data_IF_516114912898
#
_entry.id   IF_516114912898
#
_cell.length_a   1.000
_cell.length_b   1.000
_cell.length_c   1.000
_cell.angle_alpha   90.00
_cell.angle_beta   90.00
_cell.angle_gamma   90.00
#
_symmetry.space_group_name_H-M   'P 1'
#
loop_
_entity.id
_entity.type
_entity.pdbx_description
1 polymer ?
#
# COMPACT_ATOMS: atom_id res chain seq x y z
N UNK A 1 1.66 -12.09 -1.60
CA UNK A 1 2.27 -12.37 -3.07
C UNK A 1 3.71 -12.57 -2.89
N UNK A 2 3.79 -11.56 -2.50
CA UNK A 2 4.76 -10.78 -2.69
C UNK A 2 6.03 -11.41 -2.50
N UNK A 3 6.00 -12.07 -0.94
CA UNK A 3 6.90 -12.60 -0.18
C UNK A 3 6.93 -14.18 0.17
N UNK A 4 6.06 -14.64 -0.81
CA UNK A 4 5.50 -16.33 -0.18
C UNK A 4 6.27 -16.83 -1.90
N UNK A 5 6.14 -16.09 -3.05
CA UNK A 5 6.65 -15.82 -4.19
C UNK A 5 8.13 -16.29 -4.57
N UNK A 6 8.97 -15.47 -3.43
CA UNK A 6 10.50 -15.13 -3.59
C UNK A 6 10.83 -17.03 -2.85
N UNK A 7 10.09 -17.39 -2.40
CA UNK A 7 10.46 -18.94 -1.73
C UNK A 7 10.07 -20.21 -1.96
N UNK A 8 9.12 -19.80 -3.12
CA UNK A 8 8.78 -21.06 -4.27
C UNK A 8 9.90 -22.36 -4.63
N UNK A 9 11.14 -22.09 -4.48
CA UNK A 9 12.51 -22.65 -5.15
C UNK A 9 12.94 -23.55 -3.98
N UNK A 10 12.69 -22.69 -2.81
CA UNK A 10 12.98 -23.82 -1.40
C UNK A 10 12.42 -23.49 -0.42
N UNK A 11 11.33 -23.44 -0.15
CA UNK A 11 9.76 -23.88 0.76
C UNK A 11 10.59 -23.94 2.23
N UNK A 12 10.59 -23.45 3.38
CA UNK A 12 10.46 -23.27 4.87
C UNK A 12 9.24 -24.16 5.30
N UNK A 13 8.69 -24.34 6.43
CA UNK A 13 7.38 -24.69 7.38
C UNK A 13 7.24 -23.58 7.28
N UNK A 14 8.09 -22.66 8.13
CA UNK A 14 7.02 -20.88 8.14
C UNK A 14 6.73 -20.63 6.71
N UNK A 15 7.19 -20.69 5.26
CA UNK A 15 6.55 -19.94 4.14
C UNK A 15 5.26 -21.37 4.00
N UNK A 16 5.44 -22.42 4.28
CA UNK A 16 4.04 -22.91 4.21
C UNK A 16 3.01 -22.91 4.78
N UNK A 17 3.67 -22.23 6.38
CA UNK A 17 2.30 -22.08 7.44
C UNK A 17 1.48 -21.00 6.61
N UNK A 18 2.51 -19.10 6.59
CA UNK A 18 1.87 -18.70 5.94
C UNK A 18 0.88 -18.57 4.31
N UNK A 19 1.23 -19.50 3.75
CA UNK A 19 0.08 -20.08 2.50
C UNK A 19 -0.77 -20.55 2.90
N UNK A 20 -0.79 -21.22 3.70
CA UNK A 20 -1.67 -22.14 4.45
C UNK A 20 -2.80 -20.92 4.88
N UNK A 21 -2.71 -19.66 5.80
CA UNK A 21 -3.58 -18.79 6.25
C UNK A 21 -3.46 -17.99 5.27
N UNK A 22 -2.81 -17.90 4.18
CA UNK A 22 -3.70 -16.79 3.20
C UNK A 22 -4.55 -17.83 2.47
N UNK A 23 -4.15 -19.20 2.08
CA UNK A 23 -5.50 -20.15 1.35
C UNK A 23 -6.99 -20.20 2.52
N UNK A 24 -6.84 -20.39 3.89
CA UNK A 24 -7.70 -20.58 4.78
C UNK A 24 -8.38 -19.29 4.86
N UNK A 25 -7.84 -17.58 4.86
CA UNK A 25 -8.50 -16.49 4.52
C UNK A 25 -9.42 -16.38 3.36
N UNK A 26 -8.74 -17.00 2.34
CA UNK A 26 -9.39 -16.60 0.99
C UNK A 26 -10.49 -17.42 0.92
N UNK A 27 -10.48 -19.02 1.50
CA UNK A 27 -11.65 -19.57 1.32
C UNK A 27 -12.46 -19.44 2.40
N UNK A 28 -12.01 -18.56 3.31
CA UNK A 28 -13.04 -17.63 4.22
C UNK A 28 -13.87 -16.43 4.14
N UNK A 29 -13.52 -16.22 2.93
CA UNK A 29 -13.99 -14.92 2.48
C UNK A 29 -14.31 -14.84 0.93
N UNK A 30 -14.44 -15.67 0.52
CA UNK A 30 -15.40 -15.95 -1.36
C UNK A 30 -16.49 -14.70 -1.53
N UNK A 31 -17.21 -14.31 -0.64
CA UNK A 31 -17.82 -13.32 -1.68
C UNK A 31 -16.89 -12.00 -0.79
N UNK A 32 -16.08 -11.94 -1.17
CA UNK A 32 -15.16 -10.59 -0.26
C UNK A 32 -15.07 -9.98 -1.85
N UNK A 33 -15.48 -8.51 -2.29
CA UNK A 33 -15.51 -7.77 -3.13
C UNK A 33 -15.16 -5.95 -3.03
N UNK A 34 -14.09 -5.21 -3.62
CA UNK A 34 -14.23 -3.89 -3.79
C UNK A 34 -15.83 -3.35 -4.29
N UNK A 35 -16.49 -2.35 -3.56
CA UNK A 35 -17.69 -2.04 -3.77
C UNK A 35 -17.43 -0.47 -4.69
N UNK A 36 -18.23 -0.21 -5.85
CA UNK A 36 -18.16 0.39 -6.44
C UNK A 36 -19.08 1.18 -6.34
N UNK A 37 -19.25 2.45 -5.87
CA UNK A 37 -20.77 3.45 -5.70
C UNK A 37 -21.25 3.52 -7.50
N UNK A 38 -22.34 3.33 -7.64
CA UNK A 38 -22.30 4.26 -8.96
C UNK A 38 -22.98 6.04 -9.00
N UNK A 39 -23.18 5.70 -7.55
CA UNK A 39 -23.02 7.47 -7.34
C UNK A 39 -22.23 8.14 -6.20
N UNK A 40 -21.69 9.58 -6.47
CA UNK A 40 -20.36 9.82 -5.85
C UNK A 40 -20.13 11.09 -5.80
N UNK A 41 -19.15 11.82 -5.12
CA UNK A 41 -18.49 12.77 -5.55
C UNK A 41 -17.65 12.41 -6.88
N UNK A 42 -17.26 13.15 -7.47
CA UNK A 42 -16.24 12.81 -8.38
C UNK A 42 -14.54 13.42 -7.91
N UNK A 43 -14.58 13.34 -6.70
CA UNK A 43 -13.74 14.18 -5.88
C UNK A 43 -11.98 12.85 -6.04
N UNK A 44 -10.99 13.32 -6.75
CA UNK A 44 -10.10 12.26 -6.69
C UNK A 44 -9.32 12.12 -5.66
N UNK A 45 -8.89 11.74 -5.14
CA UNK A 45 -7.99 11.40 -3.48
C UNK A 45 -6.78 10.18 -4.02
N UNK A 46 -5.67 10.33 -3.92
CA UNK A 46 -4.60 9.64 -3.96
C UNK A 46 -3.65 9.43 -2.48
N UNK A 47 -3.79 8.57 -1.65
CA UNK A 47 -2.88 8.37 -0.66
C UNK A 47 -1.94 7.24 -1.57
N UNK A 48 -0.34 7.62 -0.42
CA UNK A 48 0.84 7.27 -1.19
C UNK A 48 1.85 7.30 0.39
N UNK A 49 2.01 5.49 0.59
CA UNK A 49 3.36 5.72 1.86
C UNK A 49 3.97 4.46 0.73
N UNK A 50 5.42 4.88 1.71
CA UNK A 50 6.47 4.29 2.04
C UNK A 50 7.05 4.00 2.89
N UNK A 51 7.63 2.14 3.40
CA UNK A 51 8.06 1.88 4.46
C UNK A 51 9.47 1.97 3.94
N UNK A 52 10.27 2.66 5.33
CA UNK A 52 11.64 2.41 5.47
C UNK A 52 11.94 0.99 5.85
N UNK A 53 13.00 0.48 5.61
CA UNK A 53 13.75 -0.53 6.04
C UNK A 53 12.82 -1.64 6.68
N UNK A 54 11.35 -1.86 5.90
CA UNK A 54 10.39 -2.83 6.67
C UNK A 54 11.08 -4.04 6.43
N UNK A 55 11.97 -4.72 6.16
CA UNK A 55 12.42 -6.04 6.01
C UNK A 55 13.85 -6.06 6.52
N UNK A 56 14.20 -6.65 7.62
CA UNK A 56 15.53 -6.64 8.17
C UNK A 56 16.04 -7.53 7.74
N UNK A 57 15.77 -8.30 7.15
CA UNK A 57 16.87 -9.11 5.83
C UNK A 57 17.15 -8.50 4.52
N UNK A 58 16.39 -7.27 4.00
CA UNK A 58 16.69 -6.98 2.43
C UNK A 58 16.97 -5.65 2.45
N UNK A 59 16.53 -4.41 3.84
CA UNK A 59 16.50 -3.69 3.94
C UNK A 59 16.11 -2.57 2.91
N UNK A 60 15.06 -3.14 2.38
CA UNK A 60 14.68 -2.56 1.05
C UNK A 60 12.91 -1.77 1.29
N UNK A 61 12.61 -0.40 0.81
CA UNK A 61 11.66 0.20 0.91
C UNK A 61 10.43 -0.51 -0.15
N UNK A 62 9.44 0.17 0.15
CA UNK A 62 8.14 -0.90 -0.10
C UNK A 62 7.13 0.83 -0.21
N UNK A 63 7.14 1.01 -1.46
CA UNK A 63 6.40 1.86 -1.82
C UNK A 63 5.17 1.67 -2.38
N UNK A 64 3.66 2.21 -1.86
CA UNK A 64 2.94 1.90 -2.27
C UNK A 64 1.62 2.76 -2.38
N UNK A 65 0.75 2.85 -3.35
CA UNK A 65 -0.51 4.16 -3.41
C UNK A 65 -1.38 3.39 -3.55
N UNK A 66 -2.59 4.24 -3.12
CA UNK A 66 -4.19 4.13 -3.65
C UNK A 66 -4.76 5.06 -3.97
N UNK A 67 -5.59 5.05 -5.12
CA UNK A 67 -5.95 6.10 -5.78
C UNK A 67 -7.94 5.61 -6.06
N UNK A 68 -8.44 6.49 -5.11
CA UNK A 68 -9.79 6.73 -5.33
C UNK A 68 -10.41 7.77 -6.20
N UNK A 69 -11.93 7.25 -6.69
CA UNK A 69 -12.97 8.62 -7.13
C UNK A 69 -13.73 9.07 -6.11
N UNK A 70 -14.45 9.39 -5.72
CA UNK A 70 -15.10 9.88 -4.22
C UNK A 70 -14.60 8.73 -3.32
N UNK A 71 -15.39 7.45 -2.64
CA UNK A 71 -15.17 6.74 -2.01
C UNK A 71 -14.38 5.27 -2.48
N UNK A 72 -14.54 5.31 -4.15
CA UNK A 72 -14.23 3.87 -4.82
C UNK A 72 -12.82 4.01 -4.92
N UNK A 73 -12.10 2.59 -4.61
CA UNK A 73 -10.61 2.71 -5.06
C UNK A 73 -11.08 2.31 -6.08
N UNK A 74 -9.69 3.21 -7.12
CA UNK A 74 -10.25 2.59 -8.91
C UNK A 74 -8.69 2.21 -9.26
N UNK A 75 -7.77 2.55 -8.41
CA UNK A 75 -6.16 1.78 -8.61
C UNK A 75 -5.24 2.07 -7.44
N UNK A 76 -4.40 0.53 -7.47
CA UNK A 76 -3.32 0.49 -6.39
C UNK A 76 -2.54 -0.14 -6.68
N UNK A 77 -1.60 0.19 -6.18
CA UNK A 77 0.30 -0.84 -6.48
C UNK A 77 0.84 -1.08 -5.14
N UNK A 78 1.42 -1.87 -5.31
CA UNK A 78 2.48 -2.03 -3.96
C UNK A 78 4.18 -2.27 -4.67
N UNK A 79 5.28 -1.63 -4.75
CA UNK A 79 6.17 -2.14 -5.37
C UNK A 79 7.41 -2.01 -4.57
N UNK A 80 8.39 -2.95 -4.32
CA UNK A 80 9.79 -3.60 -3.80
C UNK A 80 10.38 -2.69 -4.39
N UNK A 81 11.25 -1.61 -4.04
CA UNK A 81 12.56 -0.89 -4.56
C UNK A 81 13.54 -1.76 -4.35
N UNK A 82 14.15 -2.04 -6.05
CA UNK A 82 15.09 -2.37 -6.57
C UNK A 82 16.69 -1.94 -5.49
N UNK A 83 16.80 -0.74 -5.07
CA UNK A 83 17.84 -0.43 -4.32
C UNK A 83 17.61 -0.35 -2.68
N UNK A 84 18.53 -0.74 -2.29
CA UNK A 84 18.71 -0.18 -0.63
C UNK A 84 18.43 1.30 -0.45
N UNK A 85 17.48 1.47 0.73
CA UNK A 85 17.58 2.69 1.04
C UNK A 85 18.99 3.37 2.00
N UNK A 86 20.14 3.61 1.69
CA UNK A 86 21.28 3.83 2.58
C UNK A 86 20.82 5.28 3.18
N UNK A 87 20.40 5.53 3.99
CA UNK A 87 20.52 6.31 4.83
C UNK A 87 21.26 6.21 5.84
N UNK A 88 22.54 6.81 6.04
CA UNK A 88 23.47 7.53 6.69
C UNK A 88 25.14 8.10 6.40
N UNK A 89 25.08 8.43 4.82
CA UNK A 89 26.31 8.54 4.55
C UNK A 89 26.07 10.19 3.71
N UNK A 90 26.48 11.11 4.16
CA UNK A 90 26.27 12.60 3.71
C UNK A 90 26.96 12.70 2.49
N UNK A 91 27.46 11.74 1.96
CA UNK A 91 27.85 11.92 0.71
C UNK A 91 26.82 11.65 -0.20
N UNK A 92 26.63 12.86 -0.89
CA UNK A 92 26.20 13.31 -1.76
C UNK A 92 26.29 12.18 -3.33
N UNK A 93 24.87 11.11 -3.13
CA UNK A 93 25.44 10.55 -4.68
C UNK A 93 24.31 11.11 -5.46
N UNK A 94 24.88 10.99 -6.77
CA UNK A 94 24.09 11.15 -7.66
C UNK A 94 22.76 10.71 -8.20
N UNK A 95 22.10 9.13 -7.29
CA UNK A 95 20.96 8.77 -7.44
C UNK A 95 19.95 9.15 -6.69
N UNK A 96 20.42 10.31 -5.61
CA UNK A 96 19.15 10.77 -4.82
C UNK A 96 17.90 11.90 -5.61
N UNK A 97 18.90 12.67 -6.53
CA UNK A 97 18.37 13.76 -7.60
C UNK A 97 16.85 13.35 -7.89
N UNK A 98 16.87 12.14 -8.32
CA UNK A 98 15.28 11.88 -8.53
C UNK A 98 14.13 11.94 -7.68
N UNK A 99 14.52 11.79 -6.27
CA UNK A 99 13.66 11.80 -5.40
C UNK A 99 13.48 13.40 -4.49
N UNK A 100 14.71 14.42 -4.99
CA UNK A 100 14.28 15.95 -5.07
C UNK A 100 13.96 16.61 -5.93
N UNK A 101 13.66 15.72 -7.17
CA UNK A 101 13.11 16.28 -8.29
C UNK A 101 11.45 15.85 -7.97
N UNK A 102 11.02 14.93 -8.15
CA UNK A 102 9.93 14.79 -7.57
C UNK A 102 9.08 15.08 -6.45
N UNK A 103 9.78 15.67 -5.70
CA UNK A 103 9.89 16.86 -4.05
C UNK A 103 9.43 18.07 -4.73
N UNK A 104 10.48 18.59 -5.53
CA UNK A 104 10.38 19.83 -6.20
C UNK A 104 9.03 20.08 -7.33
N UNK A 105 8.97 19.12 -8.44
CA UNK A 105 7.80 18.46 -8.90
C UNK A 105 6.23 18.86 -8.23
N UNK A 106 6.04 18.09 -7.24
CA UNK A 106 5.04 18.13 -6.11
C UNK A 106 4.88 19.30 -5.69
N UNK A 107 5.65 20.15 -5.42
CA UNK A 107 5.57 21.09 -4.66
C UNK A 107 5.44 22.46 -5.50
N UNK A 108 5.76 22.55 -6.49
CA UNK A 108 5.46 23.15 -8.03
C UNK A 108 3.80 23.04 -8.31
N UNK A 109 3.24 21.59 -8.47
CA UNK A 109 1.92 21.14 -8.65
C UNK A 109 1.11 21.80 -7.24
N UNK A 110 1.87 21.65 -5.97
CA UNK A 110 0.33 21.97 -5.11
C UNK A 110 0.12 23.66 -5.54
N UNK A 111 2.18 24.28 -5.20
CA UNK A 111 1.73 26.25 -5.66
C UNK A 111 0.57 26.88 -6.51
N UNK A 112 0.64 25.23 -7.76
CA UNK A 112 -0.23 25.36 -9.05
C UNK A 112 -1.39 25.71 -8.79
N UNK A 113 -1.44 25.04 -7.62
CA UNK A 113 -3.25 24.62 -6.86
C UNK A 113 -3.74 23.66 -7.71
N UNK A 114 -2.89 22.64 -8.15
CA UNK A 114 -3.63 21.80 -9.12
C UNK A 114 -3.41 20.03 -8.36
N UNK A 115 -2.42 20.27 -6.88
CA UNK A 115 -2.65 19.34 -5.63
C UNK A 115 -2.72 19.47 -4.53
N UNK A 116 -3.71 19.18 -3.86
CA UNK A 116 -4.16 19.67 -2.14
C UNK A 116 -3.67 18.42 -1.52
N UNK A 117 -2.00 19.07 -0.81
CA UNK A 117 -1.95 17.89 0.42
C UNK A 117 -2.82 18.12 1.53
N UNK A 118 -3.21 16.74 1.95
CA UNK A 118 -3.91 16.97 3.73
C UNK A 118 -3.58 15.94 4.63
N UNK A 119 -2.86 16.10 5.31
CA UNK A 119 -2.30 15.69 6.27
C UNK A 119 -3.40 13.95 6.74
N UNK A 120 -2.62 13.15 7.12
CA UNK A 120 -3.66 11.92 6.92
C UNK A 120 -2.91 10.92 8.40
N UNK A 121 -3.72 11.02 9.36
CA UNK A 121 -3.19 10.12 10.27
C UNK A 121 -2.93 8.67 9.78
N UNK A 122 -2.09 8.12 10.63
CA UNK A 122 -1.94 6.73 10.04
C UNK A 122 -2.70 5.80 10.11
N UNK A 123 -3.79 5.90 11.28
CA UNK A 123 -5.18 5.05 11.02
C UNK A 123 -5.97 5.41 9.97
N UNK A 124 -5.96 6.67 9.51
CA UNK A 124 -6.67 6.40 8.11
C UNK A 124 -5.93 6.55 6.37
N UNK A 125 -4.42 6.00 6.92
CA UNK A 125 -3.11 5.91 5.35
C UNK A 125 -3.45 4.74 5.08
N UNK A 126 -4.86 4.63 3.83
CA UNK A 126 -5.19 3.78 3.10
C UNK A 126 -3.70 2.81 2.38
N UNK A 127 -2.84 3.46 2.27
CA UNK A 127 -1.57 2.95 1.73
C UNK A 127 -1.07 1.56 2.25
N UNK A 128 -1.10 2.18 3.67
CA UNK A 128 -0.35 0.96 4.77
C UNK A 128 -0.77 -0.39 4.58
N UNK A 129 -2.16 -0.93 4.06
CA UNK A 129 -2.20 -1.89 3.88
C UNK A 129 -1.70 -2.67 2.39
N UNK A 130 -1.35 -1.88 1.78
CA UNK A 130 -0.42 -2.36 0.76
C UNK A 130 1.04 -2.08 1.00
N UNK A 131 1.70 -1.77 2.00
CA UNK A 131 3.04 -1.52 2.65
C UNK A 131 3.44 -1.95 3.04
N UNK A 132 2.68 -2.35 4.65
CA UNK A 132 3.27 -2.71 5.95
C UNK A 132 2.43 -3.69 5.81
N UNK A 133 2.90 -4.93 6.89
CA UNK A 133 2.48 -6.07 7.62
C UNK A 133 1.69 -5.41 8.75
N UNK A 134 0.37 -5.07 8.88
CA UNK A 134 -0.77 -4.39 10.09
C UNK A 134 -1.33 -5.80 10.70
N UNK A 135 -1.32 -5.26 12.01
CA UNK A 135 -1.83 -6.36 13.19
C UNK A 135 -3.38 -5.98 12.78
N UNK A 136 -4.30 -7.58 13.12
CA UNK A 136 -5.71 -7.56 12.56
C UNK A 136 -6.74 -6.47 12.79
N UNK A 137 -6.80 -6.00 13.88
CA UNK A 137 -7.41 -4.92 14.04
C UNK A 137 -7.21 -3.55 13.27
N UNK A 138 -5.90 -2.95 12.84
CA UNK A 138 -5.44 -1.90 11.81
C UNK A 138 -6.12 -2.49 10.44
N UNK A 139 -5.97 -3.75 10.38
CA UNK A 139 -6.43 -4.36 8.93
C UNK A 139 -7.71 -4.27 8.47
N UNK A 140 -8.35 -4.69 9.73
CA UNK A 140 -9.95 -4.69 9.92
C UNK A 140 -10.09 -3.32 9.29
N UNK A 141 -9.93 -2.21 10.13
CA UNK A 141 -10.38 -0.83 9.93
C UNK A 141 -9.73 -0.26 8.54
N UNK A 142 -8.45 -0.60 8.27
CA UNK A 142 -8.61 -0.21 6.56
C UNK A 142 -9.09 -1.16 5.64
N UNK A 143 -9.88 -2.61 6.25
CA UNK A 143 -10.47 -3.80 5.02
C UNK A 143 -11.67 -3.15 5.12
N UNK A 144 -12.46 -2.11 5.75
CA UNK A 144 -13.63 -2.00 5.86
C UNK A 144 -13.65 -0.43 4.74
N UNK A 145 -12.57 0.12 5.48
CA UNK A 145 -12.39 1.48 4.48
C UNK A 145 -11.71 1.32 3.07
N UNK A 146 -11.44 0.09 3.02
CA UNK A 146 -11.00 0.12 1.45
C UNK A 146 -11.98 -0.12 0.71
N UNK A 147 -13.63 -0.13 1.18
CA UNK A 147 -14.57 -0.59 0.30
C UNK A 147 -14.90 -2.30 -0.18
N UNK A 148 -14.27 -2.85 0.89
CA UNK A 148 -14.30 -4.27 0.75
C UNK A 148 -15.84 -4.92 1.29
N UNK A 149 -16.61 -5.79 0.72
CA UNK A 149 -17.52 -5.88 1.22
C UNK A 149 -17.61 -7.47 1.11
N UNK A 150 -18.85 -8.02 1.79
CA UNK A 150 -19.49 -9.50 1.61
C UNK A 150 -20.60 -9.52 0.31
N UNK A 151 -20.46 -9.64 -0.99
CA UNK A 151 -21.86 -9.82 -1.53
C UNK A 151 -23.04 -10.83 -0.98
N UNK A 152 -22.22 -11.72 -0.07
CA UNK A 152 -23.30 -12.89 0.17
C UNK A 152 -23.70 -12.59 1.30
N UNK A 153 -23.16 -11.25 2.01
CA UNK A 153 -23.97 -10.93 3.62
C UNK A 153 -25.00 -9.94 3.50
N UNK A 154 -25.46 -10.12 2.21
CA UNK A 154 -26.79 -9.50 2.12
C UNK A 154 -28.21 -10.70 1.91
N UNK A 155 -28.42 -11.82 1.82
CA UNK A 155 -29.09 -12.88 1.86
C UNK A 155 -29.15 -12.99 3.08
#
# INVERSE_FOLDING_TARGET
VQQLSQYMANPTSTHSQAAFQVLRYIKGSPGSGIFFAAQGSFTLKAFRDSDWVGCRDTRRSVIGFSIYLGDSLISWRSKKQSTVSRTSNPVFHEHTKHIEIDCHIVRDKVHKGLLKLLPISSSMQLADIFTKPLPPASFQGLYTKLGMMNIHSQL
#
